data_IF_823060801222
#
_entry.id   IF_823060801222
#
_cell.length_a   1.000
_cell.length_b   1.000
_cell.length_c   1.000
_cell.angle_alpha   90.00
_cell.angle_beta   90.00
_cell.angle_gamma   90.00
#
_symmetry.space_group_name_H-M   'P 1'
#
loop_
_entity.id
_entity.type
_entity.pdbx_description
1 polymer ?
#
# COMPACT_ATOMS: atom_id res chain seq x y z
N UNK A 1 22.53 12.49 45.05
CA UNK A 1 22.69 12.82 43.47
C UNK A 1 23.50 14.31 43.20
N UNK A 2 24.41 14.28 42.18
CA UNK A 2 25.17 15.29 42.07
C UNK A 2 24.39 16.00 40.23
N UNK A 3 23.88 16.89 40.18
CA UNK A 3 23.13 17.43 39.53
C UNK A 3 23.88 18.42 38.71
N UNK A 4 24.13 17.64 36.98
CA UNK A 4 25.45 18.17 36.20
C UNK A 4 24.27 19.47 35.71
N UNK A 5 24.95 21.01 35.50
CA UNK A 5 24.23 22.10 35.05
C UNK A 5 24.99 22.28 33.53
N UNK A 6 25.04 22.05 32.41
CA UNK A 6 25.65 22.45 31.46
C UNK A 6 25.41 23.97 31.36
N UNK A 7 26.29 24.19 30.48
CA UNK A 7 26.19 25.87 29.99
C UNK A 7 25.25 26.33 29.45
N UNK A 8 24.71 27.14 29.68
CA UNK A 8 23.06 27.03 29.24
C UNK A 8 22.65 28.34 29.01
N UNK A 9 22.10 28.69 27.78
CA UNK A 9 21.47 30.16 27.17
C UNK A 9 21.36 30.40 26.15
N UNK A 10 20.06 31.37 26.07
CA UNK A 10 19.04 31.54 24.85
C UNK A 10 19.98 31.75 23.19
N UNK A 11 19.78 31.82 22.17
CA UNK A 11 20.52 32.44 21.27
C UNK A 11 21.31 33.57 21.08
N UNK A 12 20.36 34.67 22.00
CA UNK A 12 20.87 35.64 21.84
C UNK A 12 21.92 35.71 23.47
N UNK A 13 21.85 35.29 24.46
CA UNK A 13 23.01 35.04 25.44
C UNK A 13 24.26 34.71 24.65
N UNK A 14 24.26 33.65 23.96
CA UNK A 14 25.66 32.92 23.24
C UNK A 14 25.57 34.10 22.37
N UNK A 15 24.90 34.87 21.06
CA UNK A 15 24.89 35.93 20.43
C UNK A 15 25.88 36.92 21.18
N UNK A 16 25.38 37.20 22.05
CA UNK A 16 26.68 38.50 23.07
C UNK A 16 27.68 37.96 23.53
N UNK A 17 28.40 36.72 23.69
CA UNK A 17 29.47 36.19 23.96
C UNK A 17 30.38 35.71 23.01
N UNK A 18 29.59 35.56 21.57
CA UNK A 18 30.24 34.70 20.59
C UNK A 18 32.06 35.01 20.08
N UNK A 19 32.54 36.38 20.34
CA UNK A 19 33.73 36.73 20.02
C UNK A 19 35.01 35.92 21.23
N UNK A 20 33.69 35.77 22.52
CA UNK A 20 34.92 35.90 23.44
C UNK A 20 34.88 34.21 24.45
N UNK A 21 33.48 33.62 24.17
CA UNK A 21 33.40 32.47 24.71
C UNK A 21 33.85 31.10 23.74
N UNK A 22 34.80 30.19 24.54
CA UNK A 22 35.23 29.02 23.84
C UNK A 22 34.76 28.08 24.99
N UNK A 23 34.07 27.19 24.75
CA UNK A 23 33.91 26.26 26.09
C UNK A 23 35.13 25.13 26.36
N UNK A 24 34.97 24.56 27.23
CA UNK A 24 36.86 23.81 27.68
C UNK A 24 36.28 22.14 26.61
N UNK A 25 37.39 22.02 26.38
CA UNK A 25 37.26 20.18 25.87
C UNK A 25 36.50 19.26 26.28
N UNK A 26 34.83 18.75 25.74
CA UNK A 26 34.11 18.18 26.30
C UNK A 26 32.82 18.98 27.04
N UNK A 27 32.95 20.26 27.40
CA UNK A 27 31.87 21.05 27.69
C UNK A 27 30.42 21.42 27.10
N UNK A 28 29.62 20.64 27.71
CA UNK A 28 28.27 20.66 27.07
C UNK A 28 27.90 21.86 27.14
N UNK A 29 27.68 22.77 25.56
CA UNK A 29 26.77 24.18 25.66
C UNK A 29 25.32 24.02 25.18
N UNK A 30 24.21 24.16 25.62
CA UNK A 30 22.90 23.91 25.29
C UNK A 30 22.31 25.56 24.61
N UNK A 31 21.86 25.53 23.50
CA UNK A 31 20.98 26.98 23.31
C UNK A 31 19.59 26.57 23.14
N UNK A 32 19.13 27.51 23.54
CA UNK A 32 17.59 27.51 23.44
C UNK A 32 17.27 28.31 22.55
N UNK A 33 16.44 28.08 21.06
CA UNK A 33 15.85 29.30 20.60
C UNK A 33 15.02 29.58 20.72
N UNK A 34 14.24 30.75 19.70
CA UNK A 34 13.50 31.54 20.27
C UNK A 34 11.90 30.60 19.94
N UNK A 35 11.93 29.25 19.37
CA UNK A 35 11.12 28.52 19.35
C UNK A 35 10.59 27.32 21.13
N UNK A 36 11.87 27.46 21.23
CA UNK A 36 12.41 26.54 22.57
C UNK A 36 13.21 25.24 22.78
N UNK A 37 13.22 25.09 21.13
CA UNK A 37 14.48 23.89 21.05
C UNK A 37 15.77 24.13 21.20
N UNK A 38 16.26 22.64 22.17
CA UNK A 38 17.34 22.68 22.59
C UNK A 38 18.44 22.52 20.84
N UNK A 39 19.15 23.21 20.80
CA UNK A 39 20.02 22.80 20.15
C UNK A 39 21.86 23.10 20.90
N UNK A 40 22.14 21.30 21.18
CA UNK A 40 23.46 21.19 21.57
C UNK A 40 25.04 21.11 21.01
N UNK A 41 25.81 21.69 21.61
CA UNK A 41 26.82 21.43 21.00
C UNK A 41 27.80 20.84 22.04
N UNK A 42 28.97 20.58 21.92
CA UNK A 42 30.23 19.93 22.54
C UNK A 42 31.44 20.67 22.08
N UNK A 43 31.86 21.53 23.21
CA UNK A 43 33.50 22.49 23.61
C UNK A 43 34.64 21.16 22.48
N UNK A 44 35.60 22.04 22.04
CA UNK A 44 36.49 21.03 22.30
C UNK A 44 37.85 22.12 22.42
N UNK A 45 37.72 23.18 23.50
CA UNK A 45 38.95 23.83 23.70
C UNK A 45 38.88 24.76 22.90
N UNK A 46 38.84 25.34 21.84
CA UNK A 46 39.55 25.91 20.53
C UNK A 46 38.82 26.73 19.74
N UNK A 47 37.31 26.31 19.44
CA UNK A 47 36.40 26.99 18.07
C UNK A 47 35.35 27.55 19.45
N UNK A 48 34.62 28.49 18.12
CA UNK A 48 33.39 29.66 19.23
C UNK A 48 32.32 28.73 19.22
N UNK A 49 31.34 28.81 19.73
CA UNK A 49 30.22 28.19 20.00
C UNK A 49 29.16 27.72 19.00
N UNK A 50 29.14 29.05 18.16
CA UNK A 50 28.95 28.82 17.14
C UNK A 50 29.33 27.74 15.24
N UNK A 51 30.44 28.21 16.08
CA UNK A 51 31.41 26.93 14.71
C UNK A 51 31.72 25.65 15.11
N UNK A 52 31.24 25.03 16.18
CA UNK A 52 31.47 23.63 16.86
C UNK A 52 29.58 22.81 16.11
N UNK A 53 30.16 21.93 15.68
CA UNK A 53 29.02 20.75 15.38
C UNK A 53 27.62 20.84 16.20
N UNK A 54 26.51 20.88 15.87
CA UNK A 54 25.37 20.64 16.16
C UNK A 54 24.75 19.32 16.68
N UNK A 55 25.54 18.45 17.76
CA UNK A 55 24.67 17.07 17.81
C UNK A 55 23.77 16.88 18.39
N UNK A 56 22.87 17.59 19.42
CA UNK A 56 21.29 17.43 19.49
C UNK A 56 20.21 18.60 18.47
N UNK A 57 19.71 18.72 17.31
CA UNK A 57 18.40 19.45 17.50
C UNK A 57 17.27 19.06 17.34
N UNK A 58 16.63 19.91 18.46
CA UNK A 58 15.07 19.20 18.72
C UNK A 58 14.24 20.00 17.65
N UNK A 59 14.99 20.67 16.75
CA UNK A 59 14.01 21.23 15.96
C UNK A 59 13.65 19.89 14.37
N UNK A 60 14.68 19.72 14.08
CA UNK A 60 14.91 19.15 13.55
C UNK A 60 14.33 17.36 13.43
N UNK A 61 14.63 17.09 14.99
CA UNK A 61 13.69 15.73 15.68
C UNK A 61 11.83 15.95 15.56
N UNK A 62 11.42 17.41 15.55
CA UNK A 62 10.27 17.72 15.90
C UNK A 62 9.74 17.83 14.21
N UNK A 63 10.40 17.88 13.05
CA UNK A 63 10.45 17.55 11.66
C UNK A 63 10.26 16.50 10.83
N UNK A 64 11.12 15.84 11.47
CA UNK A 64 11.64 13.83 10.86
C UNK A 64 10.33 13.38 11.62
N UNK A 65 10.21 13.92 12.69
CA UNK A 65 8.79 13.09 13.26
C UNK A 65 7.51 13.36 12.55
N UNK A 66 7.59 13.99 12.60
CA UNK A 66 5.81 15.03 11.45
C UNK A 66 5.70 14.08 9.93
N UNK A 67 6.69 14.09 9.61
CA UNK A 67 7.46 13.88 8.11
C UNK A 67 6.65 12.01 7.99
N UNK A 68 7.77 11.38 9.26
CA UNK A 68 7.57 10.02 9.58
C UNK A 68 5.96 9.72 9.80
N UNK A 69 5.51 10.25 10.16
CA UNK A 69 3.84 9.99 10.69
C UNK A 69 2.79 10.17 9.01
N UNK A 70 3.71 11.51 8.96
CA UNK A 70 3.09 11.47 7.06
C UNK A 70 3.08 10.47 6.22
N UNK A 71 4.00 9.87 6.22
CA UNK A 71 4.82 8.62 5.24
C UNK A 71 3.82 7.84 5.54
N UNK A 72 3.41 7.49 6.83
CA UNK A 72 2.92 5.97 7.74
C UNK A 72 1.38 6.30 7.43
N UNK A 73 0.98 7.39 7.37
CA UNK A 73 -0.06 7.68 7.00
C UNK A 73 -0.73 7.28 5.56
N UNK A 74 0.24 7.43 4.54
CA UNK A 74 0.27 7.15 3.08
C UNK A 74 0.15 5.76 2.69
N UNK A 75 1.29 5.46 3.93
CA UNK A 75 1.91 3.87 3.25
C UNK A 75 0.51 3.06 4.20
N UNK A 76 -0.70 3.41 4.86
CA UNK A 76 -1.90 2.55 5.38
C UNK A 76 -2.38 3.07 4.41
N UNK A 77 -2.84 4.07 3.95
CA UNK A 77 -4.42 4.40 2.93
C UNK A 77 -3.58 3.72 1.55
N UNK A 78 -2.45 3.41 1.66
CA UNK A 78 -2.31 2.53 0.02
C UNK A 78 -2.72 1.19 0.50
N UNK A 79 -2.00 0.89 1.39
CA UNK A 79 -2.66 -0.48 1.88
C UNK A 79 -3.93 -0.84 1.97
N UNK A 80 -4.43 -0.17 2.49
CA UNK A 80 -5.82 -0.24 2.80
C UNK A 80 -6.77 -0.11 1.05
N UNK A 81 -6.31 0.68 0.19
CA UNK A 81 -6.95 1.17 -1.08
C UNK A 81 -6.76 -0.23 -1.88
N UNK A 82 -5.69 -0.83 -1.93
CA UNK A 82 -5.21 -2.09 -2.65
C UNK A 82 -5.56 -3.22 -1.93
N UNK A 83 -5.75 -3.47 -1.30
CA UNK A 83 -7.02 -4.73 -0.13
C UNK A 83 -8.17 -4.13 -0.66
N UNK A 84 -8.99 -3.21 -0.50
CA UNK A 84 -10.12 -2.42 -1.37
C UNK A 84 -10.19 -3.30 -2.55
N UNK A 85 -9.59 -2.93 -3.24
CA UNK A 85 -9.17 -2.60 -4.81
C UNK A 85 -9.39 -4.40 -5.33
N UNK A 86 -8.32 -5.27 -4.49
CA UNK A 86 -8.27 -6.75 -4.82
C UNK A 86 -9.80 -7.34 -4.02
N UNK A 87 -10.24 -7.17 -3.34
CA UNK A 87 -11.57 -7.56 -2.64
C UNK A 87 -12.53 -7.07 -3.95
N UNK A 88 -12.23 -6.03 -4.62
CA UNK A 88 -13.60 -5.78 -5.56
C UNK A 88 -13.33 -6.63 -6.92
N UNK A 89 -11.86 -6.85 -7.32
CA UNK A 89 -11.51 -7.74 -8.58
C UNK A 89 -12.07 -8.82 -8.21
N UNK A 90 -11.32 -9.22 -7.24
CA UNK A 90 -11.99 -10.91 -6.98
C UNK A 90 -13.64 -11.23 -6.64
N UNK A 91 -14.26 -10.08 -6.21
CA UNK A 91 -15.52 -10.32 -6.53
C UNK A 91 -15.90 -10.82 -7.94
N UNK A 92 -15.45 -9.67 -8.81
CA UNK A 92 -15.90 -9.31 -10.54
C UNK A 92 -15.39 -10.77 -10.85
N UNK A 93 -14.28 -11.15 -10.55
CA UNK A 93 -13.78 -12.14 -10.94
C UNK A 93 -14.64 -13.51 -11.28
N UNK A 94 -14.96 -13.88 -9.81
CA UNK A 94 -15.70 -14.63 -9.24
C UNK A 94 -17.50 -14.76 -10.00
N UNK A 95 -17.97 -13.52 -10.07
CA UNK A 95 -19.23 -13.26 -10.86
C UNK A 95 -19.11 -13.74 -11.95
N UNK A 96 -18.05 -13.33 -12.81
CA UNK A 96 -17.88 -13.53 -14.35
C UNK A 96 -17.83 -15.09 -14.36
N UNK A 97 -16.74 -15.52 -13.66
CA UNK A 97 -16.57 -17.41 -13.87
C UNK A 97 -17.82 -18.06 -13.29
N UNK A 98 -18.90 -17.00 -12.41
CA UNK A 98 -20.05 -18.03 -12.32
C UNK A 98 -20.80 -17.88 -13.15
N UNK A 99 -21.23 -17.07 -13.92
CA UNK A 99 -21.86 -16.41 -15.35
C UNK A 99 -21.64 -17.19 -16.54
N UNK A 100 -20.52 -17.61 -16.75
CA UNK A 100 -19.45 -17.88 -18.02
C UNK A 100 -19.85 -19.75 -17.56
N UNK A 101 -19.71 -20.05 -16.37
CA UNK A 101 -20.09 -21.68 -15.67
C UNK A 101 -21.58 -21.72 -16.25
N UNK A 102 -22.52 -20.82 -15.89
CA UNK A 102 -23.86 -20.85 -16.07
C UNK A 102 -23.95 -20.95 -17.71
N UNK A 103 -23.45 -19.95 -18.55
CA UNK A 103 -23.96 -19.84 -20.21
C UNK A 103 -23.50 -21.60 -20.68
N UNK A 104 -22.48 -22.15 -20.23
CA UNK A 104 -21.74 -23.28 -20.30
C UNK A 104 -22.60 -24.67 -20.21
N UNK A 105 -23.11 -24.40 -18.94
CA UNK A 105 -24.12 -25.17 -18.58
C UNK A 105 -25.45 -25.06 -19.44
N UNK A 106 -25.74 -23.75 -19.94
CA UNK A 106 -26.91 -23.35 -20.47
C UNK A 106 -27.10 -24.47 -21.93
N UNK A 107 -25.73 -23.46 -22.84
CA UNK A 107 -25.13 -24.23 -24.40
C UNK A 107 -25.43 -25.79 -24.22
N UNK A 108 -24.39 -26.34 -23.02
CA UNK A 108 -25.02 -27.63 -23.38
C UNK A 108 -26.94 -28.43 -22.74
N UNK A 109 -27.29 -27.69 -22.63
CA UNK A 109 -28.66 -28.12 -22.38
C UNK A 109 -29.70 -27.67 -23.69
N UNK A 110 -28.69 -27.01 -24.30
CA UNK A 110 -29.82 -26.20 -25.52
C UNK A 110 -29.04 -27.88 -26.71
N UNK A 111 -27.57 -28.04 -26.68
CA UNK A 111 -27.24 -29.20 -27.17
C UNK A 111 -28.09 -30.21 -27.34
N UNK A 112 -28.06 -30.74 -25.95
CA UNK A 112 -29.05 -32.29 -25.46
C UNK A 112 -30.79 -31.80 -25.71
N UNK A 113 -31.13 -30.48 -25.80
CA UNK A 113 -32.30 -30.22 -26.51
C UNK A 113 -32.49 -30.67 -28.10
N UNK A 114 -31.83 -30.21 -28.38
CA UNK A 114 -31.40 -30.28 -30.64
C UNK A 114 -31.66 -31.78 -30.65
N UNK A 115 -30.80 -32.62 -30.01
CA UNK A 115 -30.20 -34.19 -30.09
C UNK A 115 -31.50 -35.06 -29.62
N UNK A 116 -32.57 -34.97 -28.82
CA UNK A 116 -33.93 -35.06 -28.28
C UNK A 116 -34.33 -35.29 -28.85
N UNK A 117 -34.85 -33.72 -29.79
CA UNK A 117 -36.01 -33.41 -30.99
C UNK A 117 -35.31 -33.94 -32.20
N UNK A 118 -34.35 -33.96 -32.13
CA UNK A 118 -33.68 -35.00 -33.43
C UNK A 118 -33.65 -36.53 -33.74
N UNK A 119 -34.11 -36.64 -32.46
CA UNK A 119 -34.06 -38.30 -32.26
C UNK A 119 -35.43 -38.58 -32.05
N UNK A 120 -35.88 -40.03 -33.04
CA UNK A 120 -36.87 -40.03 -33.22
C UNK A 120 -36.88 -41.71 -33.21
N UNK A 121 -38.10 -42.69 -32.26
CA UNK A 121 -38.44 -43.76 -32.33
C UNK A 121 -39.63 -44.67 -33.43
N UNK A 122 -38.62 -45.01 -33.83
CA UNK A 122 -40.26 -46.39 -34.96
C UNK A 122 -40.93 -47.26 -33.60
N UNK A 123 -41.98 -46.63 -33.93
CA UNK A 123 -42.79 -47.80 -32.84
C UNK A 123 -43.11 -48.94 -32.99
N UNK A 124 -42.81 -49.19 -34.65
CA UNK A 124 -42.80 -51.18 -35.42
C UNK A 124 -41.86 -51.29 -35.15
N UNK A 125 -40.67 -51.22 -35.17
CA UNK A 125 -39.18 -52.07 -35.11
C UNK A 125 -38.64 -51.88 -33.99
N UNK A 126 -38.98 -50.81 -32.84
CA UNK A 126 -37.88 -50.37 -31.85
C UNK A 126 -36.86 -49.58 -32.03
N UNK A 127 -36.66 -49.16 -33.76
CA UNK A 127 -35.06 -49.08 -33.22
C UNK A 127 -35.40 -47.33 -33.21
N UNK A 128 -34.22 -46.88 -32.88
CA UNK A 128 -33.59 -45.39 -32.88
C UNK A 128 -33.20 -44.95 -33.73
N UNK A 129 -33.80 -43.64 -34.71
CA UNK A 129 -33.22 -42.72 -35.85
C UNK A 129 -32.61 -41.92 -35.70
N UNK A 130 -32.26 -40.80 -36.96
CA UNK A 130 -31.84 -39.34 -36.12
C UNK A 130 -31.96 -38.59 -37.17
N UNK A 131 -33.04 -37.62 -37.01
CA UNK A 131 -33.40 -36.47 -38.23
C UNK A 131 -32.09 -35.42 -38.86
N UNK A 132 -31.75 -35.28 -40.20
CA UNK A 132 -30.90 -34.54 -40.11
C UNK A 132 -31.38 -34.13 -41.71
N UNK A 133 -30.50 -32.64 -41.62
CA UNK A 133 -30.82 -31.73 -43.21
C UNK A 133 -29.09 -32.02 -43.95
N UNK A 134 -29.04 -32.57 -45.08
CA UNK A 134 -27.81 -32.99 -45.76
C UNK A 134 -28.13 -32.48 -47.16
N UNK A 135 -27.38 -31.41 -47.71
CA UNK A 135 -27.40 -31.05 -49.06
C UNK A 135 -28.48 -30.17 -49.10
N UNK A 136 -29.16 -30.12 -48.11
CA UNK A 136 -30.57 -29.16 -48.10
C UNK A 136 -31.88 -30.29 -48.34
N UNK A 137 -31.58 -31.48 -48.16
CA UNK A 137 -32.44 -32.69 -48.15
C UNK A 137 -32.74 -33.21 -46.61
N UNK A 138 -34.16 -33.12 -46.05
CA UNK A 138 -34.13 -33.60 -44.73
C UNK A 138 -33.75 -35.18 -45.05
N UNK A 139 -32.96 -35.79 -44.16
CA UNK A 139 -32.71 -36.97 -43.97
C UNK A 139 -32.72 -37.94 -42.81
N UNK A 140 -33.75 -39.18 -42.45
CA UNK A 140 -33.70 -40.02 -41.41
C UNK A 140 -32.74 -40.77 -41.62
N UNK A 141 -32.11 -41.49 -40.60
CA UNK A 141 -30.87 -42.62 -40.49
C UNK A 141 -31.14 -43.23 -38.86
N UNK A 142 -31.39 -44.65 -39.16
CA UNK A 142 -30.73 -45.17 -38.16
C UNK A 142 -30.15 -44.93 -37.28
N UNK A 143 -29.61 -44.42 -35.44
CA UNK A 143 -28.69 -43.68 -34.57
C UNK A 143 -27.66 -44.61 -34.74
#
# INVERSE_FOLDING_TARGET
>A
MAAIRPCTGTTADWKAVEDTLILKEREVGVEIDTSGHYLVRQGDGKNKFFDLPIIVNNARYEEILELTQGYMNTVNNFSKNMTEATNSANSAAKTASDAAASATAGAKACEGIVDGLNTMVDTVTKKTCVLSIEDGILTIREA
#
